data_IF_820769845725
#
_entry.id   IF_820769845725
#
_cell.length_a   1.000
_cell.length_b   1.000
_cell.length_c   1.000
_cell.angle_alpha   90.00
_cell.angle_beta   90.00
_cell.angle_gamma   90.00
#
_symmetry.space_group_name_H-M   'P 1'
#
loop_
_entity.id
_entity.type
_entity.pdbx_description
1 polymer ?
#
# COMPACT_ATOMS: atom_id res chain seq x y z
N UNK A 1 -9.48 2.51 16.48
CA UNK A 1 -8.20 1.61 16.88
C UNK A 1 -7.37 1.75 15.47
N UNK A 2 -5.84 1.44 16.23
CA UNK A 2 -4.98 1.09 14.95
C UNK A 2 -5.00 -0.40 14.48
N UNK A 3 -4.60 -0.26 13.17
CA UNK A 3 -4.26 -1.53 12.90
C UNK A 3 -3.63 -2.89 13.41
N UNK A 4 -2.15 -2.14 13.57
CA UNK A 4 -1.71 -3.22 14.65
C UNK A 4 -2.01 -3.59 16.02
N UNK A 5 -2.66 -2.55 16.51
CA UNK A 5 -3.43 -2.75 18.01
C UNK A 5 -4.73 -4.43 17.59
N UNK A 6 -5.25 -4.12 16.51
CA UNK A 6 -6.92 -4.43 16.00
C UNK A 6 -6.21 -6.36 16.00
N UNK A 7 -5.15 -5.92 14.89
CA UNK A 7 -4.11 -7.65 14.69
C UNK A 7 -4.20 -8.55 16.04
N UNK A 8 -3.30 -7.55 16.48
CA UNK A 8 -2.45 -7.88 17.80
C UNK A 8 -3.81 -8.65 18.94
N UNK A 9 -4.91 -7.60 18.98
CA UNK A 9 -5.66 -8.20 20.33
C UNK A 9 -6.30 -9.63 19.82
N UNK A 10 -6.48 -9.74 18.68
CA UNK A 10 -6.54 -11.14 18.03
C UNK A 10 -5.49 -12.39 17.59
N UNK A 11 -4.85 -12.10 17.57
CA UNK A 11 -3.29 -13.01 17.09
C UNK A 11 -3.01 -13.52 18.35
N UNK A 12 -4.04 -14.46 18.98
CA UNK A 12 -3.88 -15.31 20.08
C UNK A 12 -2.76 -16.11 20.16
N UNK A 13 -1.71 -16.69 20.00
CA UNK A 13 -0.57 -17.34 19.62
C UNK A 13 0.94 -17.12 19.19
N UNK A 14 1.07 -16.01 18.70
CA UNK A 14 2.40 -15.74 18.05
C UNK A 14 2.67 -13.63 18.54
N UNK A 15 4.30 -13.65 18.87
CA UNK A 15 4.90 -12.66 18.88
C UNK A 15 4.58 -11.54 17.48
N UNK A 16 3.81 -10.85 18.37
CA UNK A 16 4.03 -8.82 17.01
C UNK A 16 4.98 -8.31 17.40
N UNK A 17 5.70 -7.95 16.33
CA UNK A 17 6.70 -7.08 16.60
C UNK A 17 6.28 -6.27 15.84
N UNK A 18 5.18 -5.08 16.50
CA UNK A 18 5.12 -3.50 15.87
C UNK A 18 6.33 -3.46 16.25
N UNK A 19 6.93 -2.48 15.33
CA UNK A 19 7.82 -1.08 15.56
C UNK A 19 7.76 -0.54 16.38
N UNK A 20 6.66 0.06 17.08
CA UNK A 20 5.46 0.58 17.35
C UNK A 20 6.24 1.37 19.06
N UNK A 21 7.59 1.14 19.73
CA UNK A 21 8.33 1.36 20.30
C UNK A 21 9.72 1.58 20.25
N UNK A 22 10.01 1.58 18.95
CA UNK A 22 11.65 2.31 18.76
C UNK A 22 11.58 3.53 17.43
N UNK A 23 11.09 4.78 17.57
CA UNK A 23 10.92 5.64 17.46
C UNK A 23 12.12 6.41 16.92
N UNK A 24 13.10 6.02 17.77
CA UNK A 24 14.57 6.08 17.59
C UNK A 24 15.42 5.39 16.01
N UNK A 25 14.86 4.67 15.59
CA UNK A 25 15.26 3.57 14.45
C UNK A 25 14.72 4.55 13.36
N UNK A 26 15.69 4.87 12.28
CA UNK A 26 15.19 5.43 11.06
C UNK A 26 16.05 4.69 9.90
N UNK A 27 15.27 4.38 8.73
CA UNK A 27 16.34 3.81 7.64
C UNK A 27 17.09 2.66 7.93
N UNK A 28 17.96 2.71 7.43
CA UNK A 28 18.80 1.12 6.85
C UNK A 28 18.45 0.59 8.61
N UNK A 29 18.62 1.00 9.61
CA UNK A 29 18.67 0.41 10.85
C UNK A 29 17.87 -0.05 11.56
N UNK A 30 16.71 0.34 10.87
CA UNK A 30 15.04 -0.39 11.43
C UNK A 30 14.44 -1.14 9.77
N UNK A 31 14.80 -1.11 8.94
CA UNK A 31 15.10 -2.26 7.90
C UNK A 31 16.28 -3.39 8.04
N UNK A 32 17.32 -3.09 8.58
CA UNK A 32 18.32 -4.73 9.23
C UNK A 32 17.29 -5.52 10.22
N UNK A 33 16.71 -4.49 11.36
CA UNK A 33 16.05 -5.04 12.41
C UNK A 33 14.44 -5.82 12.09
N UNK A 34 13.85 -5.13 10.70
CA UNK A 34 12.89 -5.67 10.56
C UNK A 34 12.92 -7.11 9.66
N UNK A 35 14.05 -6.76 8.71
CA UNK A 35 14.42 -8.13 7.76
C UNK A 35 14.73 -9.14 8.77
N UNK A 36 15.54 -9.14 9.80
CA UNK A 36 16.17 -9.91 10.85
C UNK A 36 15.16 -10.93 11.86
N UNK A 37 13.79 -9.84 11.62
CA UNK A 37 13.04 -10.14 13.08
C UNK A 37 11.74 -11.28 11.82
N UNK A 38 11.82 -11.30 10.53
CA UNK A 38 11.17 -11.30 9.62
C UNK A 38 11.56 -13.19 9.79
N UNK A 39 12.86 -13.01 9.13
CA UNK A 39 13.16 -14.68 9.24
C UNK A 39 13.16 -15.80 10.91
N UNK A 40 12.86 -14.95 11.72
CA UNK A 40 12.75 -15.81 12.72
C UNK A 40 10.94 -15.64 13.28
N UNK A 41 10.68 -15.53 12.11
CA UNK A 41 8.71 -15.49 12.55
C UNK A 41 8.02 -16.73 11.48
N UNK A 42 7.13 -16.97 11.88
CA UNK A 42 6.29 -18.07 10.97
C UNK A 42 5.85 -17.14 9.66
N UNK A 43 5.08 -16.00 10.46
CA UNK A 43 4.45 -14.79 9.08
C UNK A 43 4.33 -13.62 9.77
N UNK A 44 4.69 -12.65 8.93
CA UNK A 44 4.93 -11.20 9.55
C UNK A 44 3.92 -10.19 8.56
N UNK A 45 3.41 -9.33 9.14
CA UNK A 45 2.30 -8.59 8.92
C UNK A 45 3.04 -7.03 8.83
N UNK A 46 3.55 -6.24 7.44
CA UNK A 46 3.67 -4.69 7.48
C UNK A 46 2.58 -3.62 7.15
N UNK A 47 2.50 -3.18 8.18
CA UNK A 47 1.32 -1.60 8.22
C UNK A 47 2.28 -0.74 7.86
N UNK A 48 1.68 -0.25 6.17
CA UNK A 48 2.14 1.06 5.75
C UNK A 48 1.48 1.72 4.90
N UNK A 49 2.26 3.04 4.51
CA UNK A 49 1.47 3.78 3.93
C UNK A 49 1.83 5.70 3.94
N UNK A 50 0.73 6.13 3.70
CA UNK A 50 0.67 7.35 4.08
C UNK A 50 0.01 7.81 5.22
N UNK A 51 -0.32 9.37 5.33
CA UNK A 51 -1.04 9.70 6.59
C UNK A 51 -1.34 11.10 6.02
N UNK A 52 -2.38 11.48 7.02
CA UNK A 52 -2.74 12.48 6.69
C UNK A 52 -2.48 14.53 6.71
N UNK A 53 -0.73 14.15 7.07
CA UNK A 53 0.21 15.11 6.91
C UNK A 53 0.58 15.38 5.27
N UNK A 54 0.38 13.79 4.58
CA UNK A 54 1.51 13.67 3.04
C UNK A 54 -0.24 13.39 2.56
N UNK A 55 -1.16 13.20 2.20
CA UNK A 55 -2.40 13.25 1.61
C UNK A 55 -3.40 14.69 2.66
N UNK A 56 -3.59 15.67 2.04
CA UNK A 56 -3.77 16.63 3.11
C UNK A 56 -4.88 17.56 1.96
N UNK A 57 -5.65 18.25 2.76
CA UNK A 57 -6.34 19.69 1.71
C UNK A 57 -5.83 20.74 1.44
N UNK A 58 -6.01 20.83 0.18
CA UNK A 58 -5.11 21.94 -0.21
C UNK A 58 -3.30 21.82 -0.77
N UNK A 59 -2.87 21.18 -0.69
CA UNK A 59 -1.39 20.34 -1.10
C UNK A 59 -2.07 19.11 -1.73
N UNK A 60 -1.67 19.17 -2.91
CA UNK A 60 -0.95 17.72 -3.80
C UNK A 60 0.50 17.22 -3.45
N UNK A 61 0.57 15.69 -3.36
CA UNK A 61 1.65 15.42 -3.31
C UNK A 61 2.58 15.16 -4.50
N UNK A 62 3.94 15.68 -3.99
CA UNK A 62 5.24 16.31 -5.34
C UNK A 62 5.34 14.59 -6.24
N UNK A 63 5.03 13.72 -5.12
CA UNK A 63 5.53 12.48 -5.59
C UNK A 63 5.00 11.06 -5.31
N UNK A 64 4.29 9.97 -5.90
CA UNK A 64 3.96 8.73 -5.47
C UNK A 64 4.43 7.84 -4.69
N UNK A 65 6.13 8.34 -4.53
CA UNK A 65 6.92 7.71 -3.41
C UNK A 65 5.79 7.38 -2.08
N UNK A 66 6.45 6.23 -1.64
CA UNK A 66 6.21 5.94 0.02
C UNK A 66 7.15 6.78 0.76
N UNK A 67 6.97 6.97 1.97
CA UNK A 67 7.30 7.46 2.83
C UNK A 67 9.04 6.97 3.54
N UNK A 68 10.07 8.07 3.35
CA UNK A 68 11.05 7.05 3.70
C UNK A 68 12.16 6.45 2.58
N UNK A 69 12.20 4.93 3.73
CA UNK A 69 12.29 3.83 2.74
C UNK A 69 11.23 2.66 3.15
N UNK A 70 10.12 2.80 3.37
CA UNK A 70 9.24 2.37 3.08
C UNK A 70 8.95 0.72 2.54
N UNK A 71 9.10 1.67 0.95
CA UNK A 71 9.14 0.43 -0.04
C UNK A 71 10.10 -0.56 -0.40
N UNK A 72 11.66 0.35 0.31
CA UNK A 72 12.69 -0.89 0.44
C UNK A 72 12.34 -1.75 1.61
N UNK A 73 11.97 -1.44 2.76
CA UNK A 73 11.74 -1.95 3.69
C UNK A 73 10.97 -3.18 3.68
N UNK A 74 9.46 -2.99 3.14
CA UNK A 74 8.86 -3.76 2.66
C UNK A 74 9.48 -4.96 1.64
N UNK A 75 10.53 -4.65 0.56
CA UNK A 75 10.67 -5.39 -0.33
C UNK A 75 12.01 -6.70 0.63
N UNK A 76 12.56 -5.88 1.30
CA UNK A 76 13.49 -6.81 1.84
C UNK A 76 13.25 -7.70 3.19
N UNK A 77 12.13 -7.12 3.79
CA UNK A 77 10.63 -8.20 4.60
C UNK A 77 10.15 -8.82 3.87
N UNK A 78 9.73 -8.96 2.80
CA UNK A 78 8.77 -9.76 2.01
C UNK A 78 10.03 -11.14 1.38
N UNK A 79 11.39 -10.57 1.08
CA UNK A 79 12.39 -11.37 0.46
C UNK A 79 12.91 -12.34 1.64
N UNK A 80 12.87 -11.87 2.40
CA UNK A 80 13.16 -12.48 3.99
C UNK A 80 12.67 -13.69 4.53
N UNK A 81 11.24 -13.30 4.37
CA UNK A 81 9.99 -14.18 4.82
C UNK A 81 8.87 -13.87 3.60
N UNK A 82 8.60 -15.34 2.89
CA UNK A 82 7.93 -15.55 1.85
C UNK A 82 5.98 -15.59 2.14
N UNK A 83 5.79 -15.53 3.83
CA UNK A 83 4.58 -15.71 4.22
C UNK A 83 4.41 -14.12 4.59
N UNK A 84 4.82 -12.94 3.62
CA UNK A 84 4.68 -11.70 4.28
C UNK A 84 3.28 -11.24 3.58
N UNK A 85 2.63 -10.27 4.22
CA UNK A 85 1.37 -9.58 4.22
C UNK A 85 1.45 -8.29 4.38
N UNK A 86 1.13 -7.24 3.45
CA UNK A 86 1.46 -5.90 3.32
C UNK A 86 -0.21 -5.52 3.82
N UNK A 87 -0.02 -4.63 4.43
CA UNK A 87 -1.13 -3.84 4.85
C UNK A 87 -1.09 -2.30 4.32
N UNK A 88 -1.42 -1.63 2.91
CA UNK A 88 -1.56 -0.94 2.63
C UNK A 88 -2.98 0.55 3.00
N UNK A 89 -1.76 1.47 4.07
CA UNK A 89 -2.97 2.34 4.27
C UNK A 89 -2.49 4.30 3.32
N UNK A 90 -3.51 4.30 2.07
CA UNK A 90 -2.84 5.29 1.24
C UNK A 90 -4.06 5.47 0.23
N UNK A 91 -4.45 6.87 0.04
CA UNK A 91 -5.99 7.04 -0.45
C UNK A 91 -5.87 7.14 -2.18
N UNK A 92 -4.59 7.49 -2.22
CA UNK A 92 -4.06 7.40 -3.54
C UNK A 92 -3.22 6.25 -4.42
N UNK A 93 -3.09 6.00 -5.30
CA UNK A 93 -1.93 5.18 -5.24
C UNK A 93 -0.64 5.91 -5.25
N UNK A 94 0.61 4.15 -4.72
CA UNK A 94 1.66 5.13 -4.68
C UNK A 94 2.80 3.77 -5.04
N UNK A 95 4.29 4.70 -5.18
CA UNK A 95 4.84 3.63 -6.07
C UNK A 95 5.51 2.64 -4.93
N UNK A 96 5.42 1.24 -5.58
CA UNK A 96 6.24 0.18 -5.18
C UNK A 96 6.75 -0.69 -5.85
N UNK A 97 8.07 -0.03 -6.42
CA UNK A 97 9.15 -0.97 -7.10
C UNK A 97 9.09 -2.72 -6.83
N UNK A 98 8.85 -3.16 -7.27
CA UNK A 98 9.09 -4.99 -7.18
C UNK A 98 7.69 -5.67 -6.12
N UNK A 99 6.95 -4.72 -6.13
CA UNK A 99 5.83 -5.29 -5.37
C UNK A 99 4.85 -6.84 -6.03
N UNK A 100 5.51 -7.10 -6.99
CA UNK A 100 5.42 -7.89 -7.78
C UNK A 100 5.76 -9.47 -7.34
N UNK A 101 6.86 -9.04 -6.27
CA UNK A 101 7.44 -10.09 -5.68
C UNK A 101 7.18 -10.21 -4.43
N UNK A 102 6.21 -9.48 -3.73
CA UNK A 102 5.28 -9.58 -2.02
C UNK A 102 4.73 -10.50 -2.31
N UNK A 103 4.01 -11.39 -1.89
CA UNK A 103 2.94 -12.59 -1.99
C UNK A 103 1.43 -12.05 -1.46
N UNK A 104 1.63 -11.12 -0.53
CA UNK A 104 0.02 -10.91 -0.43
C UNK A 104 0.05 -9.27 -0.08
N UNK A 105 -0.76 -7.86 -0.65
CA UNK A 105 -1.08 -6.93 -0.74
C UNK A 105 -2.49 -6.56 -0.38
N UNK A 106 -2.82 -6.06 0.91
CA UNK A 106 -4.40 -5.21 1.12
C UNK A 106 -4.35 -4.03 1.02
N UNK A 107 -4.55 -3.54 -0.17
CA UNK A 107 -5.26 -2.26 -0.01
C UNK A 107 -6.46 -1.96 0.84
N UNK A 108 -6.23 -1.49 1.93
CA UNK A 108 -7.03 -0.96 3.48
C UNK A 108 -7.35 0.60 2.82
N UNK A 109 -6.96 1.23 2.31
CA UNK A 109 -7.69 2.60 2.29
C UNK A 109 -7.23 3.60 3.89
N UNK A 110 -8.41 4.75 4.27
CA UNK A 110 -8.41 5.10 5.41
C UNK A 110 -9.90 4.84 5.67
N UNK A 111 -10.51 4.04 6.08
CA UNK A 111 -11.60 3.22 6.79
C UNK A 111 -12.21 4.20 7.86
N UNK A 112 -11.74 4.69 8.57
CA UNK A 112 -12.45 5.51 10.03
C UNK A 112 -11.94 4.62 11.01
N UNK A 113 -12.53 4.42 12.22
CA UNK A 113 -12.55 4.17 13.29
C UNK A 113 -12.49 2.94 13.63
N UNK A 114 -13.09 1.92 12.48
CA UNK A 114 -12.75 0.83 12.67
C UNK A 114 -12.58 -0.14 12.09
N UNK A 115 -10.99 0.75 11.29
CA UNK A 115 -10.22 0.11 9.96
C UNK A 115 -9.25 -0.75 10.47
N UNK A 116 -8.98 -0.71 11.64
CA UNK A 116 -8.30 -2.12 11.86
C UNK A 116 -8.89 -3.33 12.45
N UNK A 117 -9.93 -3.21 12.88
CA UNK A 117 -11.24 -4.60 12.49
C UNK A 117 -11.10 -4.90 11.71
N UNK A 118 -11.95 -4.59 10.83
CA UNK A 118 -11.96 -4.81 9.56
C UNK A 118 -11.12 -4.89 8.59
N UNK A 119 -9.71 -4.72 9.03
CA UNK A 119 -8.58 -5.23 8.49
C UNK A 119 -8.14 -6.85 8.70
N UNK A 120 -8.62 -6.79 10.70
CA UNK A 120 -8.37 -8.12 10.95
C UNK A 120 -9.67 -8.94 10.63
N UNK A 121 -10.54 -8.73 10.28
CA UNK A 121 -11.90 -9.66 10.13
C UNK A 121 -11.11 -9.79 8.70
N UNK A 122 -10.34 -9.25 7.56
CA UNK A 122 -10.09 -9.89 6.35
C UNK A 122 -9.10 -10.53 6.52
N UNK A 123 -8.10 -10.48 7.34
CA UNK A 123 -6.64 -11.20 7.34
C UNK A 123 -7.16 -12.38 8.16
N UNK A 124 -7.98 -12.63 9.09
CA UNK A 124 -8.18 -14.07 9.55
C UNK A 124 -9.49 -14.62 9.06
N UNK A 125 -9.81 -14.10 8.20
CA UNK A 125 -10.84 -14.84 7.50
C UNK A 125 -12.88 -14.78 7.59
N UNK A 126 -13.03 -14.19 8.97
CA UNK A 126 -14.01 -13.96 9.23
C UNK A 126 -14.50 -12.94 8.31
N UNK A 127 -14.36 -12.26 6.98
CA UNK A 127 -14.89 -11.30 5.71
C UNK A 127 -13.90 -12.04 4.71
N UNK A 128 -14.38 -12.43 3.67
CA UNK A 128 -14.02 -12.61 2.35
C UNK A 128 -13.95 -11.55 1.77
N UNK A 129 -13.23 -10.63 1.39
CA UNK A 129 -12.70 -9.47 0.37
C UNK A 129 -13.56 -9.65 -0.87
N UNK A 130 -14.33 -8.68 -1.20
CA UNK A 130 -15.44 -8.68 -2.51
C UNK A 130 -15.43 -7.01 -3.09
N UNK A 131 -14.02 -6.53 -3.00
CA UNK A 131 -14.22 -5.02 -3.01
C UNK A 131 -13.29 -4.99 -4.43
N UNK A 132 -13.50 -4.06 -5.32
CA UNK A 132 -12.68 -3.51 -6.22
C UNK A 132 -12.33 -2.20 -6.45
N UNK A 133 -10.69 -2.48 -7.08
CA UNK A 133 -10.26 -0.84 -6.99
C UNK A 133 -10.66 -0.49 -7.99
N UNK A 134 -11.03 1.22 -7.23
CA UNK A 134 -11.50 2.33 -7.65
C UNK A 134 -10.66 3.24 -8.72
N UNK A 135 -9.38 2.79 -8.55
CA UNK A 135 -8.50 3.53 -9.23
C UNK A 135 -6.98 2.44 -9.80
N UNK A 136 -6.56 2.79 -11.25
CA UNK A 136 -5.25 2.33 -11.46
C UNK A 136 -4.39 2.56 -11.06
N UNK A 137 -3.48 1.54 -10.39
CA UNK A 137 -1.91 1.95 -10.14
C UNK A 137 -1.05 1.44 -10.85
N UNK A 138 -0.55 3.14 -11.09
CA UNK A 138 0.44 3.08 -12.51
C UNK A 138 1.78 2.36 -11.81
N UNK A 139 2.42 2.11 -12.78
CA UNK A 139 4.00 1.68 -11.94
C UNK A 139 5.14 2.56 -11.51
N UNK A 140 4.83 4.08 -12.12
CA UNK A 140 5.64 5.05 -11.75
C UNK A 140 4.91 6.28 -12.17
N UNK A 141 4.80 7.38 -11.81
CA UNK A 141 4.58 8.96 -11.66
C UNK A 141 4.36 9.28 -13.36
N UNK A 142 5.30 9.16 -13.68
CA UNK A 142 5.54 9.50 -15.21
C UNK A 142 4.71 8.68 -16.00
N UNK A 143 3.90 7.47 -15.63
CA UNK A 143 3.12 6.93 -16.82
C UNK A 143 1.63 7.52 -16.56
N UNK A 144 1.16 8.14 -15.34
CA UNK A 144 -0.04 9.00 -15.23
C UNK A 144 -0.42 10.20 -16.43
N UNK A 145 -1.36 9.77 -16.94
CA UNK A 145 -1.47 10.80 -18.02
C UNK A 145 -1.82 11.87 -17.59
N UNK A 146 -2.32 12.26 -16.79
CA UNK A 146 -1.59 13.99 -16.22
C UNK A 146 -0.29 14.79 -15.92
N UNK A 147 0.75 13.68 -15.54
CA UNK A 147 1.83 13.57 -15.12
C UNK A 147 2.39 15.29 -15.78
N UNK A 148 2.39 15.35 -16.67
CA UNK A 148 3.24 16.54 -17.19
C UNK A 148 2.10 18.02 -16.99
N UNK A 149 1.36 17.96 -16.88
CA UNK A 149 0.01 18.97 -16.26
C UNK A 149 -0.34 19.01 -15.25
N UNK A 150 -0.23 18.02 -14.40
CA UNK A 150 -0.34 18.04 -12.97
C UNK A 150 0.11 19.39 -11.69
N UNK A 151 -0.37 20.65 -12.68
CA UNK A 151 0.30 22.10 -11.69
C UNK A 151 -0.21 23.31 -12.54
N UNK A 152 -0.68 23.99 -11.71
CA UNK A 152 -1.04 25.29 -12.38
C UNK A 152 0.10 26.26 -12.61
N UNK A 153 0.10 26.51 -13.50
CA UNK A 153 1.14 27.22 -14.76
C UNK A 153 0.61 28.42 -15.27
N UNK A 154 0.76 29.64 -14.88
CA UNK A 154 0.13 30.79 -15.09
C UNK A 154 -1.18 31.10 -14.69
N UNK A 155 -1.95 30.30 -13.76
CA UNK A 155 -3.14 30.49 -13.59
C UNK A 155 -3.98 29.42 -13.90
N UNK A 156 -3.66 28.49 -14.67
CA UNK A 156 -4.44 27.51 -15.49
C UNK A 156 -4.04 26.03 -15.46
N UNK A 157 -4.60 24.76 -15.73
CA UNK A 157 -4.50 23.89 -15.76
C UNK A 157 -4.79 23.31 -17.05
N UNK A 158 -4.12 22.82 -17.83
CA UNK A 158 -4.31 22.03 -19.15
C UNK A 158 -4.68 20.52 -19.12
N UNK A 159 -5.94 20.24 -19.25
CA UNK A 159 -6.71 18.64 -19.12
C UNK A 159 -5.95 18.12 -20.49
N UNK A 160 -4.57 17.74 -21.40
CA UNK A 160 -4.34 17.32 -22.28
C UNK A 160 -4.34 16.25 -22.68
N UNK A 161 -4.64 15.23 -21.42
CA UNK A 161 -5.29 13.92 -21.55
C UNK A 161 -6.73 13.42 -22.40
N UNK A 162 -7.43 14.46 -22.28
CA UNK A 162 -8.49 14.89 -22.52
C UNK A 162 -9.26 13.85 -22.31
N UNK A 163 -10.39 13.08 -22.91
CA UNK A 163 -11.15 11.69 -22.52
C UNK A 163 -9.94 10.36 -21.78
N UNK A 164 -8.81 10.55 -22.36
CA UNK A 164 -8.13 9.45 -21.55
C UNK A 164 -7.74 9.52 -20.16
N UNK A 165 -8.54 9.51 -19.62
CA UNK A 165 -8.52 9.35 -17.83
C UNK A 165 -8.59 8.12 -16.82
N UNK A 166 -7.29 7.46 -16.42
CA UNK A 166 -7.84 6.76 -15.32
C UNK A 166 -7.39 5.33 -16.59
N UNK A 167 -7.92 4.30 -16.61
CA UNK A 167 -8.09 2.90 -17.25
C UNK A 167 -8.12 3.40 -18.80
N UNK A 168 -8.62 4.29 -19.34
CA UNK A 168 -9.07 5.18 -20.65
C UNK A 168 -7.48 5.17 -21.20
N UNK A 169 -7.16 5.59 -20.15
CA UNK A 169 -5.47 5.83 -20.78
C UNK A 169 -4.34 4.43 -20.89
N UNK A 170 -4.35 3.37 -19.62
CA UNK A 170 -3.58 2.35 -19.90
C UNK A 170 -4.00 1.50 -20.98
N UNK A 171 -5.58 1.39 -21.19
CA UNK A 171 -5.77 0.16 -22.46
C UNK A 171 -5.23 0.87 -23.58
N UNK A 172 -6.17 2.07 -23.80
CA UNK A 172 -5.58 2.94 -25.10
C UNK A 172 -4.08 2.97 -25.40
N UNK A 173 -3.00 3.41 -24.64
CA UNK A 173 -1.56 3.41 -24.79
C UNK A 173 -0.96 1.97 -24.57
N UNK A 174 -1.62 0.90 -23.96
CA UNK A 174 -0.37 -0.09 -23.96
C UNK A 174 0.39 -0.23 -22.79
N UNK A 175 -0.51 0.41 -21.83
CA UNK A 175 0.72 0.68 -20.61
C UNK A 175 0.56 -0.26 -19.49
N UNK A 176 1.42 -1.02 -19.23
CA UNK A 176 1.10 -1.83 -17.75
C UNK A 176 0.73 -1.01 -16.50
N UNK A 177 0.13 -1.89 -15.26
CA UNK A 177 -0.13 -1.35 -14.55
C UNK A 177 0.35 -2.59 -13.45
N UNK A 178 0.73 -1.89 -11.92
CA UNK A 178 0.94 -2.45 -10.64
C UNK A 178 -0.61 -3.52 -10.53
N UNK A 179 -1.69 -2.57 -10.32
CA UNK A 179 -2.85 -3.12 -10.57
C UNK A 179 -4.04 -2.46 -11.50
N UNK A 180 -4.67 -3.09 -12.51
CA UNK A 180 -5.90 -2.35 -12.88
C UNK A 180 -7.00 -1.93 -12.53
N UNK A 181 -7.34 -0.98 -13.08
CA UNK A 181 -8.98 -0.70 -12.14
C UNK A 181 -9.77 -1.88 -12.66
N UNK A 182 -10.65 -1.84 -11.40
CA UNK A 182 -11.71 -2.85 -11.42
C UNK A 182 -10.87 -4.23 -10.60
N UNK A 183 -9.85 -4.76 -10.52
CA UNK A 183 -9.24 -5.70 -10.29
C UNK A 183 -9.72 -5.88 -8.68
N UNK A 184 -10.22 -7.62 -8.87
CA UNK A 184 -10.17 -8.11 -6.97
C UNK A 184 -9.45 -9.00 -6.90
N UNK A 185 -8.99 -9.53 -5.88
CA UNK A 185 -8.27 -10.95 -5.59
C UNK A 185 -9.16 -11.29 -4.25
N UNK A 186 -10.33 -12.21 -5.00
CA UNK A 186 -10.51 -13.07 -3.64
C UNK A 186 -9.63 -14.45 -3.09
N UNK A 187 -9.71 -14.76 -2.06
CA UNK A 187 -9.16 -15.74 -1.14
C UNK A 187 -10.12 -16.54 -1.59
N UNK A 188 -8.99 -17.88 -2.91
CA UNK A 188 -9.94 -19.16 -2.89
C UNK A 188 -9.28 -20.00 -2.03
N UNK A 189 -10.53 -20.23 -1.12
CA UNK A 189 -10.20 -21.65 0.28
C UNK A 189 -10.17 -22.35 -0.31
N UNK A 190 -8.54 -22.56 -0.36
CA UNK A 190 -8.49 -24.19 -0.63
C UNK A 190 -7.98 -25.10 0.19
N UNK A 191 -8.84 -26.19 0.77
CA UNK A 191 -8.54 -27.18 1.90
C UNK A 191 -7.13 -27.34 2.03
#
# INVERSE_FOLDING_TARGET
MSMEKAVHDRWLKGKIIVPSNRSHLFGDKLTVLATSLAKEHDQVIICGGLNAERETESKDRESMKLPGTLDQLIYEVAAANPRTVIAMQTETPGEMPGIEEVPAVIQAWYGGNETGNCFADVLFGDYNPSEKLSLSFPKKLQDVPAFINFRTEAGRIVYGEDIYLGYRYYEYAGRELNFPFGQYSSQVLGS
#
